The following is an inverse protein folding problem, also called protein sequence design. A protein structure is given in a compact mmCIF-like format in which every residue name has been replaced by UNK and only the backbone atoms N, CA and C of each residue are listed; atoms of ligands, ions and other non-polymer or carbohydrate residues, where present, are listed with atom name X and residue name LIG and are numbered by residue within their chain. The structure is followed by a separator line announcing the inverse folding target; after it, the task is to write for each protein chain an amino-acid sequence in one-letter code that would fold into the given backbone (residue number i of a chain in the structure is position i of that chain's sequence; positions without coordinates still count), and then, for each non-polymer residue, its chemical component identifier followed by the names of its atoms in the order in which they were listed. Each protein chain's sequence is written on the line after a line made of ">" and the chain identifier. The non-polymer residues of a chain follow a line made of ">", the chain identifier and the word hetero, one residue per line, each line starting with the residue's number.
data_IF_316368129630
#
_entry.id   IF_316368129630
#
_cell.length_a   1.000
_cell.length_b   1.000
_cell.length_c   1.000
_cell.angle_alpha   90.00
_cell.angle_beta   90.00
_cell.angle_gamma   90.00
#
_symmetry.space_group_name_H-M   'P 1'
#
loop_
_entity.id
_entity.type
_entity.pdbx_description
1 polymer ?
#
# COMPACT_ATOMS: atom_id res chain seq x y z
N UNK A 1 8.72 0.28 -21.99
CA UNK A 1 7.49 0.84 -21.89
C UNK A 1 6.48 -0.73 -21.67
N UNK A 2 6.68 -1.31 -23.32
CA UNK A 2 6.36 -2.76 -23.65
C UNK A 2 6.05 -3.74 -22.24
N UNK A 3 7.27 -3.86 -21.78
CA UNK A 3 7.12 -4.87 -20.19
C UNK A 3 6.35 -4.57 -19.09
N UNK A 4 6.46 -3.17 -18.60
CA UNK A 4 5.72 -2.72 -17.83
C UNK A 4 4.27 -2.86 -18.19
N UNK A 5 3.66 -2.57 -19.33
CA UNK A 5 2.44 -2.54 -20.07
C UNK A 5 1.78 -4.07 -19.56
N UNK A 6 2.77 -5.32 -20.24
CA UNK A 6 2.69 -6.44 -20.09
C UNK A 6 2.37 -6.91 -18.65
N UNK A 7 3.09 -6.52 -17.75
CA UNK A 7 2.60 -7.10 -16.24
C UNK A 7 1.37 -6.65 -15.81
N UNK A 8 0.82 -5.31 -15.61
CA UNK A 8 -0.14 -4.75 -15.59
C UNK A 8 -1.12 -5.47 -16.45
N UNK A 9 -1.02 -6.14 -17.51
CA UNK A 9 -1.84 -6.70 -18.40
C UNK A 9 -2.09 -8.05 -17.78
N UNK A 10 -1.22 -9.12 -16.69
CA UNK A 10 -1.48 -10.02 -16.07
C UNK A 10 -2.39 -9.74 -14.94
N UNK A 11 -1.86 -8.57 -14.17
CA UNK A 11 -2.48 -8.16 -13.03
C UNK A 11 -3.54 -7.96 -13.00
N UNK A 12 -4.22 -7.43 -14.35
CA UNK A 12 -5.86 -7.40 -15.19
C UNK A 12 -6.45 -8.89 -15.22
N UNK A 13 -5.75 -9.42 -15.51
CA UNK A 13 -6.50 -10.97 -15.87
C UNK A 13 -6.55 -11.79 -14.64
N UNK A 14 -5.32 -11.42 -13.35
CA UNK A 14 -5.16 -12.26 -11.88
C UNK A 14 -6.21 -11.25 -11.00
N UNK A 15 -7.32 -10.03 -11.97
CA UNK A 15 -7.85 -8.99 -10.55
C UNK A 15 -8.66 -10.19 -9.59
N UNK A 16 -9.60 -10.96 -10.39
CA UNK A 16 -10.96 -11.40 -9.59
C UNK A 16 -10.02 -12.55 -8.92
N UNK A 17 -9.21 -13.81 -9.65
CA UNK A 17 -8.86 -15.05 -8.44
C UNK A 17 -8.11 -14.54 -7.08
N UNK A 18 -8.13 -16.20 -6.27
CA UNK A 18 -7.51 -16.09 -5.26
C UNK A 18 -6.18 -15.63 -5.09
N UNK A 19 -5.95 -15.35 -3.50
CA UNK A 19 -4.33 -15.16 -3.28
C UNK A 19 -3.07 -16.11 -4.18
N UNK A 20 -3.96 -17.18 -3.71
CA UNK A 20 -2.94 -18.74 -4.17
C UNK A 20 -3.32 -18.81 -5.72
N UNK A 21 -4.10 -18.94 -6.64
CA UNK A 21 -4.42 -18.67 -7.71
C UNK A 21 -3.48 -17.46 -8.34
N UNK A 22 -3.51 -16.33 -7.69
CA UNK A 22 -2.62 -15.21 -8.76
C UNK A 22 -1.64 -15.50 -7.91
N UNK A 23 -0.79 -16.20 -7.17
CA UNK A 23 0.43 -16.77 -6.68
C UNK A 23 0.80 -17.39 -8.37
N UNK A 24 0.50 -18.70 -8.36
CA UNK A 24 0.60 -19.54 -9.20
C UNK A 24 0.96 -18.39 -10.43
N UNK A 25 -0.62 -17.53 -11.22
CA UNK A 25 -0.43 -16.90 -12.76
C UNK A 25 0.88 -16.02 -12.28
N UNK A 26 1.34 -15.42 -11.23
CA UNK A 26 2.61 -14.88 -11.18
C UNK A 26 3.72 -15.30 -11.70
N UNK A 27 4.38 -16.71 -11.24
CA UNK A 27 5.35 -17.29 -11.01
C UNK A 27 5.16 -18.11 -12.67
N UNK A 28 4.02 -18.22 -12.84
CA UNK A 28 4.19 -18.76 -14.77
C UNK A 28 4.45 -17.82 -15.73
N UNK A 29 3.12 -16.67 -15.30
CA UNK A 29 3.23 -15.73 -16.15
C UNK A 29 4.26 -14.41 -16.22
N UNK A 30 4.46 -13.48 -14.87
CA UNK A 30 5.06 -12.51 -14.73
C UNK A 30 6.41 -12.56 -14.61
N UNK A 31 6.92 -13.64 -14.02
CA UNK A 31 8.52 -14.07 -13.38
C UNK A 31 9.14 -13.85 -14.74
N UNK A 32 8.81 -14.78 -15.52
CA UNK A 32 9.91 -14.59 -17.35
C UNK A 32 9.35 -13.33 -17.64
N UNK A 33 8.15 -12.49 -17.78
CA UNK A 33 8.56 -11.09 -18.21
C UNK A 33 9.25 -10.21 -17.10
N UNK A 34 9.47 -10.45 -15.64
CA UNK A 34 10.57 -9.78 -15.13
C UNK A 34 11.78 -10.09 -15.24
N UNK A 35 12.06 -11.39 -15.93
CA UNK A 35 13.35 -12.12 -16.14
C UNK A 35 13.79 -11.11 -17.24
N UNK A 36 13.30 -10.86 -18.35
CA UNK A 36 13.67 -10.48 -19.84
C UNK A 36 13.69 -9.16 -19.57
N UNK A 37 13.02 -8.17 -18.38
CA UNK A 37 13.13 -6.87 -17.81
C UNK A 37 14.28 -6.71 -17.22
N UNK A 38 14.82 -7.64 -16.90
CA UNK A 38 16.12 -7.37 -15.88
C UNK A 38 17.44 -7.40 -16.60
N UNK A 39 17.58 -8.51 -17.57
CA UNK A 39 18.41 -9.07 -18.64
C UNK A 39 18.54 -7.64 -19.46
N UNK A 40 17.49 -7.01 -19.95
CA UNK A 40 17.20 -5.61 -20.91
C UNK A 40 18.11 -4.85 -19.59
N UNK A 41 17.89 -4.37 -19.01
CA UNK A 41 17.59 -3.15 -17.93
C UNK A 41 19.58 -3.28 -17.86
N UNK A 42 20.20 -4.55 -17.17
CA UNK A 42 21.64 -5.13 -17.17
C UNK A 42 21.99 -5.07 -18.45
N UNK A 43 22.04 -5.22 -19.25
CA UNK A 43 22.37 -5.26 -20.33
C UNK A 43 22.70 -3.25 -21.06
N UNK A 44 21.49 -3.10 -20.44
CA UNK A 44 21.24 -1.16 -21.20
C UNK A 44 22.08 -0.53 -20.22
N UNK A 45 22.06 -0.67 -18.97
CA UNK A 45 22.78 -0.13 -17.71
C UNK A 45 24.05 0.21 -18.40
N UNK A 46 25.18 0.03 -18.68
CA UNK A 46 26.92 0.19 -18.74
C UNK A 46 26.71 0.95 -20.12
N UNK A 47 25.76 1.00 -21.41
CA UNK A 47 25.37 1.53 -22.22
C UNK A 47 24.84 2.76 -22.27
N UNK A 48 24.50 3.39 -21.25
CA UNK A 48 23.40 4.85 -21.17
C UNK A 48 24.45 6.04 -20.26
N UNK A 49 23.91 6.89 -20.55
CA UNK A 49 24.93 8.14 -20.09
C UNK A 49 24.04 8.29 -18.60
N UNK A 50 24.52 8.07 -17.64
CA UNK A 50 23.54 8.59 -15.79
C UNK A 50 22.67 10.02 -15.95
N UNK A 51 23.16 10.92 -17.08
CA UNK A 51 22.79 12.35 -17.33
C UNK A 51 21.60 11.81 -18.06
N UNK A 52 21.65 11.03 -19.05
CA UNK A 52 20.32 11.34 -19.91
C UNK A 52 19.28 10.64 -19.38
N UNK A 53 17.99 10.92 -19.92
CA UNK A 53 16.66 11.06 -19.47
C UNK A 53 16.61 9.41 -19.59
N UNK A 54 17.05 8.78 -20.03
CA UNK A 54 17.24 7.14 -20.58
C UNK A 54 17.80 6.36 -19.11
N UNK A 55 19.51 6.68 -18.71
CA UNK A 55 20.34 6.51 -18.18
C UNK A 55 19.58 6.94 -16.73
N UNK A 56 18.32 7.99 -16.46
CA UNK A 56 18.10 8.04 -15.22
C UNK A 56 17.07 7.16 -15.13
N UNK A 57 16.73 6.76 -16.24
CA UNK A 57 14.85 5.43 -15.45
C UNK A 57 15.76 4.32 -15.81
N UNK A 58 16.84 3.90 -16.46
CA UNK A 58 17.37 2.70 -15.96
C UNK A 58 18.04 2.76 -14.49
N UNK A 59 18.86 3.22 -14.61
CA UNK A 59 19.11 3.25 -12.87
C UNK A 59 18.23 3.05 -11.58
N UNK A 60 17.11 4.31 -12.13
CA UNK A 60 16.11 4.25 -11.12
C UNK A 60 15.28 2.62 -11.19
N UNK A 61 15.45 2.15 -12.37
CA UNK A 61 15.03 1.05 -12.20
C UNK A 61 15.52 -0.28 -11.40
N UNK A 62 16.93 0.13 -11.74
CA UNK A 62 18.19 -1.06 -11.12
C UNK A 62 17.87 -0.64 -9.63
N UNK A 63 17.86 0.46 -9.35
CA UNK A 63 17.70 1.23 -7.83
C UNK A 63 16.65 0.32 -6.99
N UNK A 64 15.78 0.08 -7.45
CA UNK A 64 14.63 -0.25 -7.08
C UNK A 64 14.02 -2.07 -7.36
N UNK A 65 14.66 -2.25 -8.37
CA UNK A 65 14.37 -3.74 -8.59
C UNK A 65 14.07 -4.85 -7.36
N UNK A 66 14.72 -4.89 -6.78
CA UNK A 66 14.44 -5.57 -5.61
C UNK A 66 13.06 -5.43 -4.89
N UNK A 67 12.99 -3.98 -4.91
CA UNK A 67 11.21 -3.78 -4.24
C UNK A 67 10.17 -4.34 -5.61
N UNK A 68 10.48 -4.11 -6.73
CA UNK A 68 9.65 -3.93 -8.02
C UNK A 68 9.02 -5.94 -8.33
N UNK A 69 10.52 -6.74 -7.67
CA UNK A 69 10.05 -8.15 -7.76
C UNK A 69 9.40 -8.14 -6.83
N UNK A 70 9.59 -7.91 -5.29
CA UNK A 70 8.38 -8.66 -4.24
C UNK A 70 7.34 -8.49 -4.76
N UNK A 71 6.37 -8.30 -5.33
CA UNK A 71 4.71 -8.18 -5.52
C UNK A 71 4.88 -9.80 -5.41
N UNK A 72 5.59 -10.68 -7.08
CA UNK A 72 5.42 -12.11 -7.19
C UNK A 72 5.42 -12.79 -6.22
N UNK A 73 6.10 -12.57 -4.52
CA UNK A 73 6.24 -13.38 -3.44
C UNK A 73 5.35 -13.97 -2.76
N UNK A 74 4.30 -13.19 -3.25
CA UNK A 74 3.21 -13.79 -2.78
C UNK A 74 1.65 -13.07 -3.25
N UNK A 75 0.57 -13.43 -3.68
CA UNK A 75 -0.37 -13.26 -4.03
C UNK A 75 -1.39 -12.62 -3.39
N UNK A 76 -1.21 -11.82 -2.23
CA UNK A 76 -2.11 -10.37 -1.72
C UNK A 76 -0.82 -9.28 -1.86
N UNK A 77 -0.04 -9.55 -2.13
CA UNK A 77 0.69 -7.96 -2.09
C UNK A 77 0.54 -7.59 -3.70
N UNK A 78 0.29 -6.05 -3.56
CA UNK A 78 -0.64 -5.40 -4.91
C UNK A 78 1.36 -5.01 -5.78
N UNK A 79 1.06 -5.14 -7.00
CA UNK A 79 2.24 -4.97 -8.04
C UNK A 79 2.70 -3.13 -7.74
N UNK A 80 2.02 -2.69 -7.43
CA UNK A 80 2.21 -0.93 -6.86
C UNK A 80 1.76 -0.43 -5.04
N UNK A 81 2.01 0.93 -4.98
CA UNK A 81 1.48 1.46 -3.64
C UNK A 81 0.69 2.43 -4.09
N UNK A 82 -0.07 2.30 -5.43
CA UNK A 82 -1.18 3.54 -5.43
C UNK A 82 -2.32 3.36 -4.76
N UNK A 83 -2.75 2.38 -3.79
CA UNK A 83 -3.73 2.42 -2.84
C UNK A 83 -3.56 2.74 -1.55
N UNK A 84 -1.97 2.42 -1.28
CA UNK A 84 -1.42 3.55 0.09
C UNK A 84 -1.58 5.16 -0.64
N UNK A 85 -0.95 5.56 -1.68
CA UNK A 85 -0.49 6.97 -1.96
C UNK A 85 -1.82 7.70 -2.52
N UNK A 86 -3.01 7.24 -3.04
CA UNK A 86 -4.83 7.43 -2.66
C UNK A 86 -4.96 7.70 -1.29
N UNK A 87 -4.89 6.64 -0.54
CA UNK A 87 -4.93 7.07 0.94
C UNK A 87 -4.83 8.18 1.82
N UNK A 88 -3.14 8.42 1.63
CA UNK A 88 -2.91 9.60 2.17
C UNK A 88 -2.90 10.84 1.40
N UNK A 89 -2.82 10.71 0.13
CA UNK A 89 -3.12 11.98 -0.72
C UNK A 89 -4.60 13.09 -0.14
N UNK A 90 -5.46 12.81 0.94
CA UNK A 90 -6.45 13.71 1.51
C UNK A 90 -5.42 14.29 2.95
N UNK A 91 -4.46 13.80 3.90
CA UNK A 91 -3.51 14.22 4.72
C UNK A 91 -2.49 15.22 3.66
N UNK A 92 -1.95 14.77 2.84
CA UNK A 92 -1.11 15.13 2.22
C UNK A 92 -1.74 16.64 1.94
N UNK A 93 -2.80 16.97 1.44
CA UNK A 93 -3.34 17.77 0.68
C UNK A 93 -3.96 18.75 1.69
N UNK A 94 -4.47 18.39 2.96
CA UNK A 94 -4.81 18.95 4.20
C UNK A 94 -3.84 19.53 4.29
N UNK A 95 -2.71 19.25 5.09
CA UNK A 95 -1.52 19.87 5.70
C UNK A 95 -0.88 20.72 4.92
N UNK A 96 -1.22 21.54 4.06
CA UNK A 96 -0.93 22.49 3.02
C UNK A 96 -1.95 23.41 3.67
N UNK A 97 -3.01 23.20 4.34
CA UNK A 97 -4.47 23.77 4.94
C UNK A 97 -4.18 24.14 6.32
N UNK A 98 -3.50 23.48 7.06
CA UNK A 98 -3.13 23.29 8.13
C UNK A 98 -2.31 24.59 8.59
N UNK A 99 -2.43 25.86 8.85
CA UNK A 99 -1.40 27.29 9.03
C UNK A 99 -0.96 27.05 10.45
N UNK A 100 -1.45 25.97 11.47
CA UNK A 100 -0.81 26.06 13.11
C UNK A 100 -0.62 24.95 12.94
N UNK A 101 -0.31 23.80 11.79
CA UNK A 101 0.53 22.28 12.43
C UNK A 101 1.92 22.30 12.29
N UNK A 102 2.55 23.61 13.16
CA UNK A 102 4.41 23.34 12.84
C UNK A 102 5.03 22.85 14.12
N UNK A 103 4.39 21.46 14.39
CA UNK A 103 5.25 20.35 15.76
C UNK A 103 5.32 19.26 15.35
N UNK A 104 6.62 18.82 15.07
CA UNK A 104 6.63 17.39 15.08
C UNK A 104 5.41 16.03 15.69
N UNK A 105 5.37 16.78 16.98
CA UNK A 105 4.44 15.87 17.87
C UNK A 105 3.40 15.85 17.51
N UNK A 106 2.45 17.17 16.58
CA UNK A 106 0.99 17.06 16.35
C UNK A 106 1.49 16.33 14.69
N UNK A 107 2.60 16.69 13.89
CA UNK A 107 2.42 15.48 12.83
C UNK A 107 2.09 14.30 13.35
N UNK A 108 3.22 13.97 14.40
CA UNK A 108 2.83 12.44 14.89
C UNK A 108 1.32 11.96 15.48
N UNK A 109 1.07 12.55 15.86
CA UNK A 109 -0.30 12.52 16.39
C UNK A 109 -1.40 12.15 15.33
N UNK A 110 -1.54 13.17 14.85
CA UNK A 110 -1.91 13.35 13.27
C UNK A 110 -1.92 11.83 12.51
N UNK A 111 -0.64 11.41 12.39
CA UNK A 111 -0.43 10.41 11.42
C UNK A 111 -1.22 8.91 12.64
N UNK A 112 -0.89 9.15 13.62
CA UNK A 112 -1.53 8.67 14.57
C UNK A 112 -3.33 8.25 14.24
N UNK A 113 -3.80 9.18 14.00
CA UNK A 113 -5.32 9.67 13.94
C UNK A 113 -5.71 9.46 12.47
N UNK A 114 -4.99 9.79 11.68
CA UNK A 114 -5.41 9.47 10.00
C UNK A 114 -5.23 7.64 10.09
N UNK A 115 -4.35 7.37 10.40
CA UNK A 115 -4.36 5.36 10.66
C UNK A 115 -4.99 4.91 10.87
N UNK A 116 -6.03 5.22 11.85
CA UNK A 116 -6.75 4.69 12.60
C UNK A 116 -8.31 5.17 11.71
N UNK A 117 -8.34 6.05 10.90
CA UNK A 117 -9.24 6.11 10.68
C UNK A 117 -9.12 5.39 9.26
N UNK A 118 -8.21 5.26 8.21
CA UNK A 118 -7.61 4.81 7.49
C UNK A 118 -8.16 3.09 7.65
N UNK A 119 -7.52 2.78 8.80
CA UNK A 119 -7.60 1.44 8.97
C UNK A 119 -9.28 0.98 9.51
N UNK A 120 -9.73 1.56 10.15
CA UNK A 120 -11.41 1.68 10.13
C UNK A 120 -12.13 1.58 8.60
N UNK A 121 -11.53 2.36 7.80
CA UNK A 121 -12.62 2.04 6.41
C UNK A 121 -11.87 0.88 5.68
N UNK A 122 -10.49 0.73 5.83
CA UNK A 122 -10.23 -0.51 4.68
C UNK A 122 -10.94 -1.96 5.65
N UNK A 123 -11.73 -1.41 6.86
CA UNK A 123 -12.17 -2.77 7.37
C UNK A 123 -14.05 -2.69 7.00
N UNK A 124 -14.04 -1.47 6.38
CA UNK A 124 -15.55 -1.58 6.37
C UNK A 124 -16.61 -0.74 7.22
N UNK A 125 -15.70 -0.16 8.23
CA UNK A 125 -16.33 0.31 9.40
C UNK A 125 -16.45 1.97 9.29
N UNK A 126 -17.58 2.85 9.04
CA UNK A 126 -17.81 4.11 9.11
C UNK A 126 -16.98 4.69 10.57
N UNK A 127 -15.71 5.82 10.25
CA UNK A 127 -14.92 5.90 11.31
C UNK A 127 -15.50 6.69 12.87
N UNK A 128 -16.46 7.27 12.18
CA UNK A 128 -16.85 8.22 13.78
C UNK A 128 -17.38 6.99 14.15
N UNK A 129 -17.65 5.75 14.00
CA UNK A 129 -19.29 5.24 14.60
C UNK A 129 -18.19 3.99 15.04
N UNK A 130 -17.05 3.83 14.60
CA UNK A 130 -15.67 2.99 15.14
C UNK A 130 -15.07 3.31 16.53
N UNK A 131 -14.68 4.71 16.67
CA UNK A 131 -14.00 5.20 16.83
C UNK A 131 -14.53 5.72 18.30
N UNK A 132 -15.92 6.05 18.04
CA UNK A 132 -16.70 6.33 19.53
C UNK A 132 -16.96 5.04 20.11
N UNK A 133 -16.48 4.21 19.42
CA UNK A 133 -17.45 2.64 20.43
C UNK A 133 -15.85 2.46 21.17
N UNK A 134 -14.46 2.16 20.29
CA UNK A 134 -13.51 1.94 21.02
C UNK A 134 -13.20 3.19 22.23
N UNK A 135 -13.25 4.70 21.67
CA UNK A 135 -13.24 5.13 23.18
C UNK A 135 -14.29 5.49 23.92
N UNK A 136 -15.53 4.68 23.65
CA UNK A 136 -16.63 4.30 25.45
C UNK A 136 -15.92 3.66 25.55
N UNK A 137 -14.90 2.19 25.33
CA UNK A 137 -15.16 0.90 25.99
C UNK A 137 -13.64 0.60 26.09
N UNK A 138 -12.79 1.44 25.67
CA UNK A 138 -11.22 1.56 25.91
C UNK A 138 -10.67 1.61 27.68
N UNK A 139 -11.57 2.48 27.98
CA UNK A 139 -11.16 2.82 29.79
C UNK A 139 -11.49 1.82 30.62
N UNK A 140 -12.31 0.37 30.37
CA UNK A 140 -12.63 -0.45 30.90
C UNK A 140 -11.69 -2.01 30.43
N UNK A 141 -10.83 -1.49 29.25
CA UNK A 141 -10.30 -2.96 28.84
C UNK A 141 -9.58 -3.04 29.64
N UNK A 142 -9.33 -4.08 30.23
CA UNK A 142 -8.20 -4.59 31.22
C UNK A 142 -6.74 -5.90 30.88
N UNK A 143 -7.85 -6.50 29.31
CA UNK A 143 -6.28 -7.91 29.11
C UNK A 143 -6.50 -7.56 27.67
N UNK A 144 -5.46 -8.37 26.85
CA UNK A 144 -5.10 -8.17 25.65
C UNK A 144 -6.52 -8.38 24.64
N UNK A 145 -7.29 -9.33 24.98
CA UNK A 145 -8.51 -10.02 24.53
C UNK A 145 -9.81 -9.27 24.33
N UNK A 146 -9.84 -7.90 25.40
CA UNK A 146 -10.35 -6.72 25.31
C UNK A 146 -10.59 -5.39 24.50
N UNK A 147 -9.13 -5.32 24.37
CA UNK A 147 -8.07 -4.41 23.33
C UNK A 147 -8.47 -5.33 21.84
N UNK A 148 -7.94 -6.36 21.75
CA UNK A 148 -7.95 -7.01 20.22
C UNK A 148 -9.83 -6.88 20.00
N UNK A 149 -10.73 -6.97 21.29
CA UNK A 149 -12.24 -7.30 20.86
C UNK A 149 -12.55 -6.01 20.34
N UNK A 150 -12.15 -4.85 20.35
CA UNK A 150 -12.05 -3.32 20.14
C UNK A 150 -11.40 -2.73 18.43
N UNK A 151 -10.76 -4.17 18.09
CA UNK A 151 -10.31 -3.85 16.83
C UNK A 151 -11.18 -3.68 15.36
N UNK A 152 -11.15 -2.90 14.30
CA UNK A 152 -11.69 -2.90 13.48
C UNK A 152 -12.40 -4.36 12.69
N UNK A 153 -11.86 -5.10 12.76
CA UNK A 153 -12.03 -6.45 11.95
C UNK A 153 -12.88 -7.34 13.06
N UNK A 154 -12.83 -6.79 14.50
CA UNK A 154 -13.66 -7.97 15.53
C UNK A 154 -14.54 -7.25 15.86
N UNK A 155 -15.04 -6.19 15.58
CA UNK A 155 -16.74 -5.37 16.19
C UNK A 155 -17.40 -4.85 14.59
N UNK A 156 -18.77 -4.96 15.34
CA UNK A 156 -19.33 -4.22 14.58
C UNK A 156 -20.35 -3.47 15.50
N UNK A 157 -19.53 -2.16 15.75
CA UNK A 157 -20.29 -0.81 16.22
C UNK A 157 -21.62 -0.48 15.48
N UNK A 158 -22.42 -0.31 16.07
CA UNK A 158 -23.71 0.71 15.13
C UNK A 158 -23.78 2.33 16.24
N UNK A 159 -24.26 2.46 14.93
CA UNK A 159 -24.84 4.36 15.60
C UNK A 159 -25.73 4.12 16.73
N UNK A 160 -26.08 4.67 17.75
CA UNK A 160 -27.35 4.58 18.95
C UNK A 160 -28.45 5.39 18.02
N UNK A 161 -29.57 4.78 18.16
CA UNK A 161 -30.67 5.39 17.42
C UNK A 161 -30.80 6.38 18.03
#
# INVERSE_FOLDING_TARGET
>A
LASVNKLYGIERELKDVSDEQRYIGRQEKSLPELAKLKAWMEKTQPQVTSQSVLGKAVNYLANNWTRLERYIEAGFLPIDNNAAERAIRPFAIGRKAWLFSDTPKGATASAQIYSLVETAKLNGQEPYTWLRHVLERLPHAASVEDYEALLPWNCSPEMPR
#
